data_IF_517589491943
#
_entry.id   IF_517589491943
#
_cell.length_a   1.000
_cell.length_b   1.000
_cell.length_c   1.000
_cell.angle_alpha   90.00
_cell.angle_beta   90.00
_cell.angle_gamma   90.00
#
_symmetry.space_group_name_H-M   'P 1'
#
loop_
_entity.id
_entity.type
_entity.pdbx_description
1 polymer ?
#
# COMPACT_ATOMS: atom_id res chain seq x y z
N UNK A 1 -7.50 -1.09 -15.77
CA UNK A 1 -8.53 0.01 -15.08
C UNK A 1 -7.59 0.68 -15.82
N UNK A 2 -7.87 2.20 -16.19
CA UNK A 2 -7.09 3.30 -16.65
C UNK A 2 -6.11 4.14 -15.47
N UNK A 3 -4.50 4.34 -15.93
CA UNK A 3 -3.75 4.84 -15.45
C UNK A 3 -3.09 4.14 -14.44
N UNK A 4 -2.43 2.66 -14.42
CA UNK A 4 -2.25 2.20 -13.82
C UNK A 4 -0.73 2.10 -14.21
N UNK A 5 0.45 2.06 -13.91
CA UNK A 5 1.79 2.19 -14.13
C UNK A 5 2.15 1.10 -13.08
N UNK A 6 3.00 -0.22 -14.34
CA UNK A 6 3.70 -1.06 -13.85
C UNK A 6 5.37 -0.85 -14.52
N UNK A 7 6.47 -1.14 -13.43
CA UNK A 7 7.77 -0.81 -14.18
C UNK A 7 8.48 -2.08 -13.57
N UNK A 8 9.58 -3.26 -14.26
CA UNK A 8 10.29 -3.86 -14.02
C UNK A 8 9.75 -5.06 -12.69
N UNK A 9 7.93 -5.29 -13.03
CA UNK A 9 7.72 -5.98 -12.06
C UNK A 9 7.09 -7.12 -13.00
N UNK A 10 6.76 -8.64 -12.08
CA UNK A 10 6.46 -9.40 -12.36
C UNK A 10 4.79 -10.00 -11.82
N UNK A 11 3.91 -9.61 -12.34
CA UNK A 11 2.36 -10.12 -12.42
C UNK A 11 2.19 -11.11 -13.03
N UNK A 12 1.81 -11.81 -11.63
CA UNK A 12 0.86 -13.35 -11.99
C UNK A 12 -0.32 -13.39 -12.39
N UNK A 13 -0.61 -14.57 -12.31
CA UNK A 13 -2.04 -14.64 -12.57
C UNK A 13 -3.06 -14.24 -11.86
N UNK A 14 -4.34 -14.15 -12.54
CA UNK A 14 -5.47 -14.08 -11.63
C UNK A 14 -5.41 -12.37 -10.86
N UNK A 15 -4.52 -11.70 -10.63
CA UNK A 15 -4.08 -10.57 -10.09
C UNK A 15 -5.00 -9.37 -10.83
N UNK A 16 -5.45 -8.52 -9.62
CA UNK A 16 -5.87 -7.08 -10.14
C UNK A 16 -5.41 -6.34 -9.62
N UNK A 17 -5.30 -4.93 -10.43
CA UNK A 17 -4.88 -3.69 -9.87
C UNK A 17 -5.68 -2.46 -10.58
N UNK A 18 -6.25 -2.20 -9.53
CA UNK A 18 -7.04 -1.29 -9.61
C UNK A 18 -6.45 0.71 -9.92
N UNK A 19 -7.39 0.99 -10.63
CA UNK A 19 -6.85 2.32 -11.44
C UNK A 19 -5.99 3.90 -9.93
N UNK A 20 -4.82 4.35 -11.33
CA UNK A 20 -3.99 5.46 -9.86
C UNK A 20 -2.90 4.61 -8.96
N UNK A 21 -2.66 3.28 -9.63
CA UNK A 21 -1.36 2.77 -8.78
C UNK A 21 -0.04 2.81 -9.62
N UNK A 22 0.60 2.57 -8.83
CA UNK A 22 1.72 2.52 -9.48
C UNK A 22 2.60 1.50 -8.54
N UNK A 23 3.10 0.31 -9.00
CA UNK A 23 3.74 -0.52 -8.95
C UNK A 23 5.38 -0.80 -9.92
N UNK A 24 6.34 -0.86 -9.20
CA UNK A 24 7.70 -0.70 -9.90
C UNK A 24 8.91 -1.77 -8.54
N UNK A 25 9.41 -2.54 -9.58
CA UNK A 25 10.28 -3.42 -9.02
C UNK A 25 9.99 -4.36 -7.55
N UNK A 26 8.33 -5.26 -8.33
CA UNK A 26 8.11 -5.97 -7.70
C UNK A 26 7.30 -7.30 -8.13
N UNK A 27 6.83 -8.58 -7.35
CA UNK A 27 6.62 -9.26 -7.74
C UNK A 27 5.10 -9.82 -6.77
N UNK A 28 4.08 -9.94 -7.57
CA UNK A 28 3.06 -9.81 -7.23
C UNK A 28 2.15 -11.33 -7.45
N UNK A 29 2.05 -11.91 -6.34
CA UNK A 29 2.08 -13.55 -7.07
C UNK A 29 0.60 -13.52 -7.12
N UNK A 30 -0.19 -15.05 -7.72
CA UNK A 30 -1.38 -15.04 -7.87
C UNK A 30 -2.89 -14.79 -6.99
N UNK A 31 -3.95 -14.06 -7.74
CA UNK A 31 -5.15 -13.89 -6.73
C UNK A 31 -5.19 -12.85 -5.88
N UNK A 32 -4.00 -11.82 -6.13
CA UNK A 32 -4.01 -10.73 -5.17
C UNK A 32 -5.14 -9.70 -5.44
N UNK A 33 -4.89 -8.77 -4.94
CA UNK A 33 -5.79 -7.33 -5.31
C UNK A 33 -5.31 -6.46 -4.84
N UNK A 34 -4.92 -5.34 -5.65
CA UNK A 34 -4.15 -4.15 -5.10
C UNK A 34 -5.26 -3.55 -5.82
N UNK A 35 -5.63 -2.35 -4.25
CA UNK A 35 -6.75 -1.34 -4.49
C UNK A 35 -6.06 -0.03 -5.16
N UNK A 36 -6.92 0.45 -5.38
CA UNK A 36 -6.87 1.85 -6.34
C UNK A 36 -5.90 2.81 -5.69
N UNK A 37 -4.76 3.10 -6.15
CA UNK A 37 -4.19 4.70 -5.35
C UNK A 37 -3.21 3.79 -4.59
N UNK A 38 -2.66 2.38 -4.78
CA UNK A 38 -1.26 1.61 -3.86
C UNK A 38 -0.17 2.29 -4.68
N UNK A 39 0.82 2.56 -3.79
CA UNK A 39 1.99 2.90 -4.71
C UNK A 39 3.08 2.05 -3.86
N UNK A 40 4.10 1.41 -4.70
CA UNK A 40 5.13 0.79 -3.92
C UNK A 40 6.02 1.94 -4.16
N UNK A 41 6.68 2.06 -3.26
CA UNK A 41 7.54 3.43 -3.31
C UNK A 41 9.05 2.57 -3.31
N UNK A 42 9.43 2.14 -4.30
CA UNK A 42 10.90 1.48 -4.41
C UNK A 42 11.82 1.86 -4.50
N UNK A 43 12.06 3.46 -4.42
CA UNK A 43 13.59 4.32 -4.74
C UNK A 43 13.69 4.92 -3.65
N UNK A 44 15.00 5.10 -3.33
CA UNK A 44 14.97 6.25 -2.13
C UNK A 44 15.86 7.56 -2.63
N UNK A 45 15.81 7.84 -3.79
CA UNK A 45 17.07 8.27 -4.60
C UNK A 45 18.60 7.92 -4.68
N UNK A 46 18.66 7.07 -4.59
CA UNK A 46 19.67 6.25 -4.84
C UNK A 46 20.32 5.16 -5.05
N UNK A 47 18.74 4.14 -4.65
CA UNK A 47 18.81 2.75 -4.85
C UNK A 47 17.74 2.16 -5.24
N UNK A 48 17.03 1.68 -6.06
CA UNK A 48 15.52 0.43 -5.99
C UNK A 48 15.59 -0.64 -5.19
N UNK A 49 14.66 -0.67 -4.78
CA UNK A 49 14.34 -1.68 -3.45
C UNK A 49 13.23 -2.61 -4.04
N UNK A 50 12.91 -3.69 -3.78
CA UNK A 50 12.24 -4.84 -4.55
C UNK A 50 11.13 -4.66 -3.42
N UNK A 51 10.11 -5.40 -4.38
CA UNK A 51 8.60 -5.72 -3.02
C UNK A 51 8.23 -6.72 -3.34
N UNK A 52 7.88 -7.62 -2.65
CA UNK A 52 7.09 -8.91 -3.31
C UNK A 52 5.74 -9.38 -2.33
N UNK A 53 4.57 -8.98 -3.01
CA UNK A 53 3.74 -9.99 -2.60
C UNK A 53 3.01 -11.08 -2.79
N UNK A 54 2.61 -11.42 -1.43
CA UNK A 54 2.09 -13.20 -1.93
C UNK A 54 1.10 -13.37 -2.49
N UNK A 55 0.62 -14.35 -2.46
CA UNK A 55 -0.74 -14.99 -3.09
C UNK A 55 -1.87 -14.41 -1.95
N UNK A 56 -3.00 -14.54 -2.94
CA UNK A 56 -4.14 -13.92 -2.29
C UNK A 56 -3.86 -12.92 -1.16
N UNK A 57 -3.90 -11.44 -1.47
CA UNK A 57 -3.40 -10.71 -0.88
C UNK A 57 -4.53 -9.62 -1.35
N UNK A 58 -5.13 -9.06 -0.37
CA UNK A 58 -5.92 -7.95 -0.22
C UNK A 58 -4.88 -6.60 0.17
N UNK A 59 -4.38 -5.53 -0.75
CA UNK A 59 -4.13 -4.61 -0.27
C UNK A 59 -4.93 -3.06 -0.47
N UNK A 60 -5.44 -2.77 0.61
CA UNK A 60 -6.43 -1.74 0.75
C UNK A 60 -5.97 -0.23 -0.14
N UNK A 61 -7.26 0.27 -0.34
CA UNK A 61 -6.75 1.45 -1.50
C UNK A 61 -5.67 2.41 -0.79
N UNK A 62 -5.23 3.09 -1.79
CA UNK A 62 -4.39 4.16 -1.15
C UNK A 62 -2.83 3.60 -0.15
N UNK A 63 -3.08 2.61 -0.14
CA UNK A 63 -1.91 2.01 1.15
C UNK A 63 -0.36 2.40 -0.12
N UNK A 64 0.65 2.76 1.20
CA UNK A 64 1.81 2.99 0.52
C UNK A 64 2.82 1.98 1.16
N UNK A 65 3.18 1.38 0.51
CA UNK A 65 4.35 0.17 0.33
C UNK A 65 5.45 0.63 0.44
N UNK A 66 6.20 0.65 1.33
CA UNK A 66 8.02 1.22 1.36
C UNK A 66 9.13 -0.29 1.15
N UNK A 67 9.55 -0.20 0.31
CA UNK A 67 10.37 -1.02 -0.39
C UNK A 67 11.74 -1.21 0.51
N UNK A 68 12.37 -2.35 0.54
CA UNK A 68 12.38 -3.54 0.41
C UNK A 68 11.07 -4.16 1.95
N UNK A 69 10.22 -4.92 0.86
CA UNK A 69 9.16 -5.60 1.46
C UNK A 69 8.78 -6.55 1.46
N UNK A 70 8.49 -7.47 2.01
CA UNK A 70 7.50 -8.77 1.87
C UNK A 70 5.86 -9.19 2.45
N UNK A 71 5.34 -9.45 1.99
CA UNK A 71 3.95 -10.18 2.42
C UNK A 71 4.04 -11.59 2.56
N UNK A 72 3.60 -12.37 3.38
CA UNK A 72 3.29 -13.75 2.79
C UNK A 72 1.78 -13.82 2.23
N UNK A 73 1.43 -14.94 2.21
CA UNK A 73 0.30 -15.44 1.42
C UNK A 73 -0.95 -14.98 2.47
N UNK A 74 -2.06 -14.59 1.50
CA UNK A 74 -3.36 -14.09 2.59
C UNK A 74 -3.32 -13.06 3.73
N UNK A 75 -2.66 -12.16 3.20
CA UNK A 75 -2.76 -10.84 3.82
C UNK A 75 -3.31 -9.43 3.39
N UNK A 76 -4.25 -9.36 4.91
CA UNK A 76 -5.12 -8.28 4.14
C UNK A 76 -4.40 -7.00 5.17
N UNK A 77 -3.89 -5.80 3.88
CA UNK A 77 -3.60 -4.30 4.42
C UNK A 77 -4.85 -3.12 4.36
N UNK A 78 -5.13 -2.66 5.33
CA UNK A 78 -6.14 -1.93 5.71
C UNK A 78 -5.67 -0.65 4.74
N UNK A 79 -7.03 -0.31 4.33
CA UNK A 79 -6.95 0.99 3.44
C UNK A 79 -6.08 2.48 3.95
N UNK A 80 -5.62 2.81 3.03
CA UNK A 80 -4.96 4.27 3.46
C UNK A 80 -3.57 3.77 4.48
N UNK A 81 -3.03 2.62 4.97
CA UNK A 81 -1.92 2.47 5.16
C UNK A 81 -0.31 2.73 5.04
N UNK A 82 0.36 2.88 5.80
CA UNK A 82 1.83 3.38 5.35
C UNK A 82 2.69 1.94 5.83
N UNK A 83 3.15 0.93 5.11
CA UNK A 83 4.03 -0.57 5.22
C UNK A 83 4.95 -0.13 4.97
N UNK A 84 5.97 -0.36 6.11
CA UNK A 84 7.47 -0.61 5.60
C UNK A 84 7.78 -1.98 7.15
N UNK A 85 7.27 -2.86 7.21
CA UNK A 85 7.66 -3.99 7.85
C UNK A 85 6.84 -5.41 7.17
N UNK A 86 7.49 -6.22 7.23
CA UNK A 86 7.13 -7.58 6.61
C UNK A 86 5.47 -8.12 7.42
N UNK A 87 5.24 -8.54 6.42
CA UNK A 87 3.08 -8.99 7.04
C UNK A 87 3.96 -10.35 6.71
N UNK A 88 3.20 -11.37 7.85
CA UNK A 88 3.35 -12.64 7.94
C UNK A 88 2.12 -13.39 7.64
N UNK A 89 1.93 -14.35 6.90
CA UNK A 89 0.92 -14.94 6.07
C UNK A 89 -0.26 -14.38 7.14
N UNK A 90 -1.28 -14.89 6.31
CA UNK A 90 -2.98 -14.57 7.00
C UNK A 90 -3.29 -13.36 7.79
N UNK A 91 -2.48 -12.58 8.47
CA UNK A 91 -1.84 -11.13 8.96
C UNK A 91 -2.78 -10.39 8.36
N UNK A 92 -3.59 -9.17 8.78
CA UNK A 92 -4.02 -8.20 9.03
C UNK A 92 -3.05 -7.05 9.77
N UNK A 93 -2.43 -5.81 8.17
CA UNK A 93 -1.88 -4.91 8.81
C UNK A 93 -2.65 -3.80 9.06
N UNK A 94 -2.90 -3.06 9.50
CA UNK A 94 -2.82 -1.61 9.50
C UNK A 94 -2.01 -0.52 10.07
N UNK A 95 -1.38 0.06 9.42
CA UNK A 95 -0.69 1.51 9.95
C UNK A 95 -1.06 2.78 9.84
N UNK A 96 -1.70 3.63 10.07
CA UNK A 96 -2.60 4.53 10.13
C UNK A 96 -2.69 4.97 11.26
N UNK A 97 -2.93 6.95 11.32
CA UNK A 97 -2.85 7.18 12.09
C UNK A 97 -4.72 7.47 12.97
N UNK A 98 -4.55 7.35 14.22
CA UNK A 98 -5.99 7.26 14.84
C UNK A 98 -6.94 8.74 14.52
N UNK A 99 -8.06 8.38 14.23
CA UNK A 99 -8.47 9.58 14.05
C UNK A 99 -8.73 10.48 14.97
N UNK A 100 -9.26 11.72 15.23
CA UNK A 100 -9.30 12.29 16.36
C UNK A 100 -10.37 13.86 15.97
N UNK A 101 -11.37 13.70 16.63
CA UNK A 101 -12.53 14.20 15.90
C UNK A 101 -12.11 15.86 17.40
N UNK A 102 -11.91 16.84 16.80
CA UNK A 102 -11.78 18.43 17.53
C UNK A 102 -13.26 19.12 17.18
N UNK A 103 -13.28 19.63 18.18
CA UNK A 103 -13.94 21.01 17.83
C UNK A 103 -14.02 21.81 17.04
N UNK A 104 -14.67 22.29 15.94
CA UNK A 104 -14.33 23.54 15.00
C UNK A 104 -14.03 24.44 15.70
N UNK A 105 -15.14 24.85 16.53
CA UNK A 105 -14.60 26.33 18.16
C UNK A 105 -13.25 26.36 18.34
N UNK A 106 -13.13 25.47 18.75
CA UNK A 106 -11.51 25.09 19.51
C UNK A 106 -10.28 25.60 18.79
N UNK A 107 -10.72 25.35 17.32
CA UNK A 107 -9.26 25.41 16.40
C UNK A 107 -9.53 26.86 16.08
N UNK A 108 -11.17 27.74 16.01
CA UNK A 108 -11.29 29.05 15.46
C UNK A 108 -10.78 30.09 16.62
N UNK A 109 -10.78 29.24 18.20
CA UNK A 109 -9.67 30.35 19.06
C UNK A 109 -8.36 30.33 18.75
N UNK A 110 -8.27 29.02 18.55
CA UNK A 110 -6.48 28.99 17.95
C UNK A 110 -6.04 30.15 17.39
N UNK A 111 -6.63 30.37 16.41
CA UNK A 111 -6.57 31.03 15.44
C UNK A 111 -6.94 32.88 15.49
N UNK A 112 -7.21 33.01 16.66
CA UNK A 112 -7.64 34.37 17.26
C UNK A 112 -6.35 34.63 18.23
N UNK A 113 -5.58 33.65 18.63
CA UNK A 113 -5.08 34.01 19.35
C UNK A 113 -3.58 34.35 18.95
#
# INVERSE_FOLDING_TARGET
>A
GNFVEIKKSTISKDVKISHLSYIGDSEIEENSNIGAGVVTCNYDGKKKFKTKIGKNNFIGSNTSIIAPLVTGDNVMIGAGSVINKDVNDGNLAIARAKQVNLKKNYLNNDKKS
#
